data_IF_463536143862
#
_entry.id   IF_463536143862
#
_cell.length_a   1.000
_cell.length_b   1.000
_cell.length_c   1.000
_cell.angle_alpha   90.00
_cell.angle_beta   90.00
_cell.angle_gamma   90.00
#
_symmetry.space_group_name_H-M   'P 1'
#
loop_
_entity.id
_entity.type
_entity.pdbx_description
1 polymer ?
#
# COMPACT_ATOMS: atom_id res chain seq x y z
N UNK A 1 -17.20 38.44 -10.12
CA UNK A 1 -18.05 37.53 -10.82
C UNK A 1 -17.62 36.51 -11.73
N UNK A 2 -17.01 35.53 -10.78
CA UNK A 2 -15.79 34.91 -12.17
C UNK A 2 -16.97 33.63 -12.69
N UNK A 3 -16.99 33.48 -13.96
CA UNK A 3 -18.23 32.74 -13.94
C UNK A 3 -17.13 30.58 -14.15
N UNK A 4 -17.65 29.88 -13.82
CA UNK A 4 -17.22 28.98 -13.48
C UNK A 4 -17.13 28.06 -14.85
N UNK A 5 -15.78 27.82 -15.38
CA UNK A 5 -15.86 26.84 -16.63
C UNK A 5 -16.35 25.88 -16.21
N UNK A 6 -17.13 25.84 -16.91
CA UNK A 6 -17.51 24.26 -17.13
C UNK A 6 -16.56 23.28 -17.91
N UNK A 7 -16.49 22.41 -17.61
CA UNK A 7 -15.39 21.18 -17.53
C UNK A 7 -15.53 20.67 -19.14
N UNK A 8 -14.95 20.92 -20.14
CA UNK A 8 -15.79 20.58 -21.89
C UNK A 8 -15.90 19.09 -22.15
N UNK A 9 -16.30 18.68 -20.81
CA UNK A 9 -16.48 17.16 -21.37
C UNK A 9 -17.85 16.82 -20.48
N UNK A 10 -18.83 17.81 -20.51
CA UNK A 10 -20.01 17.83 -19.58
C UNK A 10 -20.91 17.66 -20.96
N UNK A 11 -21.70 16.39 -21.12
CA UNK A 11 -22.48 16.12 -22.02
C UNK A 11 -22.80 15.17 -23.00
N UNK A 12 -21.71 14.38 -23.09
CA UNK A 12 -21.90 12.95 -24.10
C UNK A 12 -21.83 12.09 -22.68
N UNK A 13 -22.40 11.37 -22.42
CA UNK A 13 -23.07 9.79 -21.65
C UNK A 13 -21.63 8.96 -22.76
N UNK A 14 -20.39 8.94 -22.15
CA UNK A 14 -19.88 8.01 -22.92
C UNK A 14 -20.29 6.77 -23.09
N UNK A 15 -20.53 6.60 -23.73
CA UNK A 15 -20.99 5.24 -24.56
C UNK A 15 -19.76 4.04 -24.06
N UNK A 16 -20.15 2.99 -23.29
CA UNK A 16 -19.50 2.51 -21.64
C UNK A 16 -18.29 1.93 -22.95
N UNK A 17 -17.03 2.38 -24.01
CA UNK A 17 -16.26 1.87 -24.67
C UNK A 17 -14.72 3.09 -24.26
N UNK A 18 -13.45 2.54 -24.41
CA UNK A 18 -12.64 3.29 -24.57
C UNK A 18 -12.65 4.53 -25.63
N UNK A 19 -12.62 5.49 -25.27
CA UNK A 19 -11.92 6.70 -26.62
C UNK A 19 -11.03 6.40 -27.57
N UNK A 20 -10.78 6.44 -28.72
CA UNK A 20 -9.86 6.26 -29.65
C UNK A 20 -8.92 7.19 -28.99
N UNK A 21 -7.39 6.79 -29.09
CA UNK A 21 -5.95 7.11 -28.23
C UNK A 21 -5.94 8.81 -28.53
N UNK A 22 -6.27 8.81 -30.23
CA UNK A 22 -6.35 10.30 -31.20
C UNK A 22 -7.01 11.38 -30.98
N UNK A 23 -8.55 10.29 -30.53
CA UNK A 23 -9.44 11.81 -29.85
C UNK A 23 -9.52 11.94 -28.37
N UNK A 24 -9.02 11.68 -27.84
CA UNK A 24 -8.33 12.45 -26.31
C UNK A 24 -7.22 13.19 -26.94
N UNK A 25 -6.13 12.89 -27.88
CA UNK A 25 -4.81 14.33 -27.75
C UNK A 25 -5.98 14.91 -28.37
N UNK A 26 -6.61 15.29 -29.52
CA UNK A 26 -7.41 16.13 -30.46
C UNK A 26 -8.46 16.61 -29.71
N UNK A 27 -9.38 16.09 -29.21
CA UNK A 27 -10.40 16.72 -28.48
C UNK A 27 -10.17 17.25 -27.13
N UNK A 28 -9.11 17.20 -26.44
CA UNK A 28 -9.15 17.76 -25.40
C UNK A 28 -8.01 19.24 -25.39
N UNK A 29 -8.48 20.37 -24.68
CA UNK A 29 -7.41 21.41 -24.76
C UNK A 29 -6.73 21.60 -23.53
N UNK A 30 -5.91 20.83 -23.94
CA UNK A 30 -4.66 20.92 -22.78
C UNK A 30 -3.82 22.44 -23.05
N UNK A 31 -4.31 23.26 -23.43
CA UNK A 31 -3.96 24.59 -23.29
C UNK A 31 -4.94 25.25 -21.43
N UNK A 32 -5.62 24.59 -21.70
CA UNK A 32 -6.70 24.84 -20.57
C UNK A 32 -6.56 24.32 -19.35
N UNK A 33 -5.65 23.27 -19.36
CA UNK A 33 -5.69 22.60 -18.32
C UNK A 33 -4.08 22.83 -18.13
N UNK A 34 -3.72 22.05 -16.24
CA UNK A 34 -2.47 22.28 -15.65
C UNK A 34 -2.34 21.18 -15.20
N UNK A 35 -0.69 20.91 -15.35
CA UNK A 35 -0.30 20.29 -14.51
C UNK A 35 1.14 20.63 -13.50
N UNK A 36 1.63 20.00 -12.57
CA UNK A 36 2.05 20.56 -11.71
C UNK A 36 3.50 21.55 -11.65
N UNK A 37 3.66 22.02 -12.87
CA UNK A 37 4.54 23.00 -13.35
C UNK A 37 3.67 23.72 -14.58
N UNK A 38 2.29 24.13 -14.22
CA UNK A 38 1.53 24.97 -15.30
C UNK A 38 0.69 24.16 -16.18
N UNK A 39 0.22 25.31 -17.44
CA UNK A 39 -0.53 24.55 -18.32
C UNK A 39 -0.33 23.42 -19.12
N UNK A 40 -0.50 22.51 -19.50
CA UNK A 40 -0.39 21.05 -19.16
C UNK A 40 -0.34 21.03 -21.37
N UNK A 41 0.61 22.27 -22.23
CA UNK A 41 0.77 21.78 -23.19
C UNK A 41 1.48 21.40 -23.68
N UNK A 42 2.66 20.51 -23.25
CA UNK A 42 3.47 19.78 -23.46
C UNK A 42 3.12 18.22 -23.52
N UNK A 43 2.10 17.96 -22.77
CA UNK A 43 1.40 16.60 -22.20
C UNK A 43 1.00 15.48 -23.40
N UNK A 44 0.60 16.16 -24.30
CA UNK A 44 -0.05 15.82 -25.38
C UNK A 44 1.12 15.20 -26.72
N UNK A 45 2.52 15.64 -26.33
CA UNK A 45 3.51 15.01 -27.12
C UNK A 45 4.41 13.75 -26.10
N UNK A 46 4.33 14.16 -25.00
CA UNK A 46 4.77 13.23 -23.87
C UNK A 46 4.37 12.03 -24.10
N UNK A 47 2.48 12.49 -24.27
CA UNK A 47 1.64 10.76 -24.44
C UNK A 47 1.68 10.05 -25.60
N UNK A 48 1.73 10.81 -26.81
CA UNK A 48 2.24 10.24 -28.00
C UNK A 48 3.82 9.42 -28.04
N UNK A 49 4.45 10.34 -27.31
CA UNK A 49 5.74 9.54 -27.26
C UNK A 49 5.66 7.87 -26.37
N UNK A 50 4.97 7.79 -25.49
CA UNK A 50 4.75 6.82 -25.00
C UNK A 50 4.85 5.45 -26.34
N UNK A 51 4.16 5.80 -27.27
CA UNK A 51 4.08 4.71 -28.21
C UNK A 51 5.65 5.12 -29.13
N UNK A 52 6.59 5.13 -28.86
CA UNK A 52 7.79 5.90 -29.69
C UNK A 52 8.58 4.13 -29.92
N UNK A 53 9.02 4.44 -31.13
CA UNK A 53 9.90 3.18 -31.32
C UNK A 53 11.11 3.08 -30.55
N UNK A 54 11.73 4.11 -29.52
CA UNK A 54 12.56 4.45 -29.43
C UNK A 54 12.37 4.16 -27.60
N UNK A 55 12.78 3.13 -26.89
CA UNK A 55 12.58 3.02 -25.69
C UNK A 55 12.94 3.80 -24.73
N UNK A 56 14.37 4.70 -24.69
CA UNK A 56 14.54 6.15 -24.41
C UNK A 56 14.03 7.07 -24.49
N UNK A 57 12.93 6.98 -25.19
CA UNK A 57 11.76 8.14 -25.83
C UNK A 57 10.74 8.40 -25.00
N UNK A 58 10.20 6.76 -24.69
CA UNK A 58 9.52 5.85 -24.50
C UNK A 58 9.98 6.36 -22.63
N UNK A 59 10.87 6.18 -22.22
CA UNK A 59 10.89 6.34 -20.41
C UNK A 59 10.97 7.79 -20.00
N UNK A 60 11.43 8.26 -21.00
CA UNK A 60 11.25 9.76 -20.77
C UNK A 60 9.87 10.61 -20.74
N UNK A 61 9.12 9.91 -21.72
CA UNK A 61 7.23 10.49 -21.59
C UNK A 61 7.05 9.76 -20.33
N UNK A 62 7.28 8.63 -20.28
CA UNK A 62 6.77 8.07 -18.79
C UNK A 62 7.23 8.36 -17.55
N UNK A 63 8.46 8.95 -17.11
CA UNK A 63 9.19 9.76 -16.20
C UNK A 63 8.57 11.15 -16.25
N UNK A 64 7.98 11.61 -17.21
CA UNK A 64 7.48 13.11 -17.15
C UNK A 64 6.02 13.50 -16.95
N UNK A 65 5.49 11.68 -17.32
CA UNK A 65 4.17 11.75 -16.78
C UNK A 65 3.88 11.73 -15.30
N UNK A 66 4.67 10.81 -15.01
CA UNK A 66 4.77 10.87 -13.34
C UNK A 66 5.75 11.98 -12.62
N UNK A 67 6.17 12.78 -13.28
CA UNK A 67 7.17 14.18 -12.55
C UNK A 67 5.66 15.25 -12.82
N UNK A 68 4.98 14.98 -13.71
CA UNK A 68 4.38 16.61 -13.66
C UNK A 68 2.82 15.95 -13.78
N UNK A 69 1.89 15.29 -14.22
CA UNK A 69 0.70 14.71 -14.48
C UNK A 69 -0.14 13.87 -13.42
N UNK A 70 1.11 13.67 -12.66
CA UNK A 70 0.69 12.50 -10.96
C UNK A 70 2.09 12.88 -10.12
N UNK A 71 1.99 14.40 -9.76
CA UNK A 71 3.44 14.97 -9.26
C UNK A 71 2.94 14.59 -7.29
N UNK A 72 3.65 13.83 -6.89
CA UNK A 72 3.67 13.40 -5.49
C UNK A 72 2.40 13.29 -4.99
N UNK A 73 1.73 12.23 -5.90
CA UNK A 73 0.25 11.96 -5.59
C UNK A 73 -0.44 13.06 -5.77
N UNK A 74 -0.07 14.02 -6.08
CA UNK A 74 -1.38 14.97 -6.25
C UNK A 74 -1.98 14.83 -7.83
N UNK A 75 -3.25 15.20 -8.11
CA UNK A 75 -4.03 15.09 -9.06
C UNK A 75 -3.98 16.51 -9.62
N UNK A 76 -4.12 16.60 -11.07
CA UNK A 76 -4.72 18.16 -12.07
C UNK A 76 -5.17 18.00 -13.18
N UNK A 77 -5.92 18.95 -13.02
CA UNK A 77 -6.83 19.17 -14.52
C UNK A 77 -6.87 18.21 -15.57
N UNK A 78 -5.29 17.97 -15.86
CA UNK A 78 -4.51 16.70 -17.07
C UNK A 78 -4.31 15.52 -16.60
N UNK A 79 -4.86 15.24 -15.71
CA UNK A 79 -4.87 13.79 -15.08
C UNK A 79 -5.48 13.05 -15.88
N UNK A 80 -6.96 13.07 -15.41
CA UNK A 80 -8.15 12.38 -16.18
C UNK A 80 -7.89 11.73 -17.61
N UNK A 81 -7.74 13.36 -18.66
CA UNK A 81 -7.58 12.89 -19.79
C UNK A 81 -6.41 12.21 -19.87
N UNK A 82 -5.12 12.12 -19.36
CA UNK A 82 -3.94 11.57 -19.45
C UNK A 82 -4.34 10.42 -19.31
N UNK A 83 -4.71 9.95 -17.93
CA UNK A 83 -5.42 8.12 -17.41
C UNK A 83 -6.13 7.54 -18.57
N UNK A 84 -7.03 8.59 -19.29
CA UNK A 84 -7.71 7.67 -20.52
C UNK A 84 -6.97 7.32 -21.67
N UNK A 85 -6.06 8.22 -21.82
CA UNK A 85 -4.96 7.96 -23.39
C UNK A 85 -4.18 7.00 -22.53
N UNK A 86 -3.84 6.34 -21.76
CA UNK A 86 -2.82 5.24 -20.83
C UNK A 86 -3.74 4.58 -21.00
N UNK A 87 -5.10 4.48 -20.23
CA UNK A 87 -5.81 3.47 -20.47
C UNK A 87 -6.14 2.75 -21.84
N UNK A 88 -6.77 3.64 -23.01
CA UNK A 88 -6.59 3.62 -24.26
C UNK A 88 -5.25 2.62 -25.56
N UNK A 89 -4.13 3.22 -24.55
CA UNK A 89 -2.73 2.51 -25.63
C UNK A 89 -2.11 1.16 -24.71
N UNK A 90 -2.82 0.72 -23.25
CA UNK A 90 -2.58 -0.41 -23.11
C UNK A 90 -1.80 -1.89 -23.96
N UNK A 91 -3.26 -1.63 -24.32
CA UNK A 91 -3.32 -3.23 -25.62
C UNK A 91 -2.11 -2.85 -26.64
N UNK A 92 -1.37 -1.78 -26.98
CA UNK A 92 -0.45 -1.86 -28.05
C UNK A 92 0.85 -2.28 -27.71
N UNK A 93 0.97 -3.01 -28.80
CA UNK A 93 2.45 -3.87 -28.73
C UNK A 93 3.74 -3.23 -28.32
N UNK A 94 3.58 -2.11 -28.60
CA UNK A 94 4.65 -1.19 -28.06
C UNK A 94 5.07 -0.84 -26.53
N UNK A 95 3.89 -0.96 -26.02
CA UNK A 95 3.75 -0.92 -24.42
C UNK A 95 4.58 -1.96 -24.09
N UNK A 96 4.86 -3.27 -24.67
CA UNK A 96 5.57 -4.06 -24.27
C UNK A 96 7.17 -4.38 -23.96
N UNK A 97 7.99 -2.93 -24.81
CA UNK A 97 8.80 -2.54 -24.56
C UNK A 97 9.67 -2.91 -23.28
N UNK A 98 10.71 -3.46 -23.19
CA UNK A 98 11.58 -3.30 -21.75
C UNK A 98 12.26 -2.35 -21.28
N UNK A 99 12.04 -2.02 -20.22
CA UNK A 99 13.02 -0.88 -19.75
C UNK A 99 13.20 -0.86 -18.86
N UNK A 100 14.63 -0.59 -18.20
CA UNK A 100 15.82 -0.61 -17.09
C UNK A 100 15.78 0.48 -16.82
N UNK A 101 16.22 0.37 -15.58
CA UNK A 101 15.59 1.81 -14.95
C UNK A 101 14.53 2.86 -15.39
N UNK A 102 13.49 2.34 -14.92
CA UNK A 102 12.56 3.42 -14.92
C UNK A 102 12.27 4.23 -14.14
N UNK A 103 12.50 3.38 -12.95
CA UNK A 103 12.38 4.32 -11.47
C UNK A 103 13.59 4.57 -10.67
N UNK A 104 13.80 5.48 -10.11
CA UNK A 104 15.20 5.17 -9.61
C UNK A 104 15.04 4.62 -7.95
N UNK A 105 13.98 4.01 -7.90
CA UNK A 105 13.40 3.50 -6.49
C UNK A 105 13.59 2.40 -7.13
N UNK A 106 13.37 1.38 -8.62
CA UNK A 106 13.29 -0.05 -9.23
C UNK A 106 13.77 -0.24 -10.37
N UNK A 107 15.04 -0.44 -10.03
CA UNK A 107 15.70 -0.60 -11.15
C UNK A 107 15.79 -1.91 -11.55
N UNK A 108 14.32 -2.82 -11.43
CA UNK A 108 14.00 -4.17 -12.17
C UNK A 108 13.62 -3.92 -13.67
N UNK A 109 14.13 -4.57 -14.51
CA UNK A 109 13.77 -4.40 -15.78
C UNK A 109 12.57 -4.69 -15.90
N UNK A 110 11.17 -4.57 -16.85
CA UNK A 110 10.38 -4.35 -16.99
C UNK A 110 9.30 -3.98 -17.59
N UNK A 111 8.19 -4.11 -18.72
CA UNK A 111 7.62 -3.72 -19.44
C UNK A 111 7.01 -2.19 -19.01
N UNK A 112 6.97 -1.48 -20.12
CA UNK A 112 6.67 -0.14 -20.21
C UNK A 112 5.19 -0.72 -19.95
N UNK A 113 4.27 -1.24 -20.28
CA UNK A 113 2.89 -1.66 -19.81
C UNK A 113 2.62 -1.65 -18.66
N UNK A 114 3.62 -2.75 -17.99
CA UNK A 114 3.73 -2.59 -15.96
C UNK A 114 3.51 -1.43 -15.80
N UNK A 115 4.20 -0.31 -15.88
CA UNK A 115 4.95 0.82 -15.58
C UNK A 115 3.68 1.62 -15.23
N UNK A 116 3.10 1.51 -17.03
CA UNK A 116 1.77 2.09 -16.84
C UNK A 116 0.10 2.07 -16.67
N UNK A 117 0.23 0.64 -16.25
CA UNK A 117 -0.52 -0.18 -15.13
C UNK A 117 -0.30 0.77 -13.71
N UNK A 118 1.07 0.43 -13.12
CA UNK A 118 0.72 1.12 -11.71
C UNK A 118 0.54 2.48 -11.88
N UNK A 119 0.90 3.77 -12.81
CA UNK A 119 0.49 4.57 -12.77
C UNK A 119 -0.79 4.92 -12.80
N UNK A 120 -1.79 4.03 -13.49
CA UNK A 120 -3.32 4.34 -13.41
C UNK A 120 -3.75 3.36 -12.02
N UNK A 121 -3.11 2.70 -11.60
CA UNK A 121 -3.42 2.09 -9.86
C UNK A 121 -3.39 3.29 -8.96
N UNK A 122 -2.21 4.25 -9.00
CA UNK A 122 -1.50 4.97 -8.42
C UNK A 122 -2.63 6.60 -8.09
N UNK A 123 -3.20 7.01 -9.42
CA UNK A 123 -3.94 7.75 -9.32
C UNK A 123 -5.76 7.30 -9.12
N UNK A 124 -5.93 5.99 -9.11
CA UNK A 124 -7.02 5.39 -8.55
C UNK A 124 -6.97 5.64 -6.36
N UNK A 125 -5.61 5.81 -6.48
CA UNK A 125 -5.44 5.52 -4.73
C UNK A 125 -5.28 7.20 -4.47
N UNK A 126 -4.51 7.84 -5.18
CA UNK A 126 -4.62 9.21 -4.93
C UNK A 126 -5.80 9.98 -4.67
N UNK A 127 -6.78 9.58 -5.94
CA UNK A 127 -8.48 10.10 -5.79
C UNK A 127 -9.31 9.79 -4.63
N UNK A 128 -8.88 8.87 -4.08
CA UNK A 128 -9.39 7.97 -2.92
C UNK A 128 -9.05 7.98 -1.86
N UNK A 129 -7.65 8.49 -1.51
CA UNK A 129 -7.29 9.01 -0.63
C UNK A 129 -8.20 10.62 -0.45
N UNK A 130 -8.24 11.48 -0.75
CA UNK A 130 -9.18 12.66 -0.49
C UNK A 130 -10.49 12.67 -0.48
N UNK A 131 -11.05 11.09 -1.07
CA UNK A 131 -12.15 11.50 -0.48
C UNK A 131 -12.35 10.83 1.26
N UNK A 132 -11.56 10.01 1.38
CA UNK A 132 -11.31 9.48 3.32
C UNK A 132 -11.05 10.41 4.03
N UNK A 133 -10.33 11.23 3.56
CA UNK A 133 -9.60 12.79 4.70
C UNK A 133 -10.48 13.64 4.84
N UNK A 134 -11.46 13.94 3.45
CA UNK A 134 -12.59 15.02 3.38
C UNK A 134 -11.55 16.39 3.26
N UNK A 135 -9.86 16.33 3.34
CA UNK A 135 -9.10 17.64 2.92
C UNK A 135 -9.37 17.66 1.22
N UNK A 136 -9.76 18.26 0.66
CA UNK A 136 -9.58 18.72 -0.50
C UNK A 136 -7.75 19.50 -0.57
N UNK A 137 -7.11 18.30 -0.70
CA UNK A 137 -5.68 18.61 -0.25
C UNK A 137 -4.40 18.74 -1.41
N UNK A 138 -5.12 20.34 -1.82
CA UNK A 138 -4.07 21.14 -3.10
C UNK A 138 -4.37 20.70 -4.03
N UNK A 139 -6.03 19.95 -4.61
CA UNK A 139 -6.60 19.70 -5.52
C UNK A 139 -7.02 21.01 -6.06
N UNK A 140 -7.07 20.91 -7.04
CA UNK A 140 -8.58 21.91 -7.69
C UNK A 140 -9.51 21.62 -7.40
N UNK A 141 -10.65 21.86 -7.41
CA UNK A 141 -12.06 21.55 -6.99
C UNK A 141 -12.81 20.99 -8.49
N UNK A 142 -12.98 19.35 -8.28
CA UNK A 142 -13.70 19.17 -9.55
C UNK A 142 -12.55 18.12 -10.35
N UNK A 143 -11.43 18.25 -10.15
CA UNK A 143 -10.25 17.25 -10.58
C UNK A 143 -10.63 16.05 -9.99
N UNK A 144 -10.74 15.56 -8.98
CA UNK A 144 -10.96 14.43 -8.17
C UNK A 144 -12.37 13.52 -8.74
N UNK A 145 -13.32 14.60 -8.64
CA UNK A 145 -14.54 13.79 -9.65
C UNK A 145 -14.50 13.72 -11.12
N UNK A 146 -13.45 14.02 -12.06
CA UNK A 146 -13.09 14.14 -13.15
C UNK A 146 -12.26 12.73 -13.20
N UNK A 147 -11.61 12.17 -12.40
CA UNK A 147 -10.93 11.34 -12.47
C UNK A 147 -11.62 9.98 -11.90
N UNK A 148 -12.51 10.18 -11.23
CA UNK A 148 -13.61 9.09 -10.78
C UNK A 148 -14.83 8.72 -12.03
N UNK A 149 -14.67 9.89 -12.98
CA UNK A 149 -16.14 9.13 -13.81
C UNK A 149 -15.26 8.66 -14.90
N UNK A 150 -14.06 8.96 -15.06
CA UNK A 150 -13.54 7.73 -16.12
C UNK A 150 -13.00 6.39 -15.19
N UNK A 151 -13.43 6.22 -14.62
CA UNK A 151 -12.38 5.13 -13.45
C UNK A 151 -12.97 3.87 -14.03
N UNK A 152 -14.09 4.04 -14.05
CA UNK A 152 -15.02 2.59 -14.94
C UNK A 152 -14.53 2.20 -16.28
N UNK A 153 -13.76 3.22 -17.11
CA UNK A 153 -13.29 2.68 -18.55
C UNK A 153 -11.98 2.50 -17.63
N UNK A 154 -11.26 2.79 -17.60
CA UNK A 154 -9.48 2.22 -16.56
C UNK A 154 -9.81 1.28 -16.30
N UNK A 155 -10.74 1.02 -15.69
CA UNK A 155 -11.27 -0.60 -15.15
C UNK A 155 -11.06 -1.35 -15.98
N UNK A 156 -12.16 -0.71 -17.04
CA UNK A 156 -12.29 -1.74 -18.29
C UNK A 156 -10.56 -2.47 -18.97
N UNK A 157 -9.85 -1.13 -19.38
CA UNK A 157 -8.83 -1.29 -19.90
C UNK A 157 -7.80 -1.80 -19.02
N UNK A 158 -7.99 -2.27 -18.11
CA UNK A 158 -6.81 -2.76 -16.76
C UNK A 158 -7.09 -4.46 -16.58
N UNK A 159 -8.38 -4.69 -16.38
CA UNK A 159 -8.88 -5.78 -16.28
C UNK A 159 -8.73 -7.45 -16.84
N UNK A 160 -8.44 -7.01 -18.35
CA UNK A 160 -7.88 -8.62 -19.35
C UNK A 160 -6.48 -8.12 -18.97
N UNK A 161 -5.79 -7.50 -18.61
CA UNK A 161 -4.33 -7.50 -18.04
C UNK A 161 -4.35 -8.28 -16.70
N UNK A 162 -4.82 -8.64 -16.15
CA UNK A 162 -4.70 -9.31 -15.23
C UNK A 162 -4.74 -10.99 -15.01
N UNK A 163 -4.90 -11.35 -16.26
CA UNK A 163 -4.74 -13.14 -17.02
C UNK A 163 -3.03 -12.76 -17.99
N UNK A 164 -2.71 -11.53 -18.18
CA UNK A 164 -0.81 -11.69 -19.07
C UNK A 164 -0.44 -12.53 -18.58
N UNK A 165 0.48 -13.19 -20.15
CA UNK A 165 1.13 -14.16 -19.61
C UNK A 165 2.70 -13.68 -19.09
N UNK A 166 2.64 -12.20 -18.87
CA UNK A 166 4.07 -11.64 -18.04
C UNK A 166 3.90 -11.69 -16.68
N UNK A 167 4.04 -12.64 -15.76
CA UNK A 167 4.30 -11.83 -14.51
C UNK A 167 3.77 -10.29 -14.23
N UNK A 168 5.11 -9.71 -14.87
CA UNK A 168 5.17 -8.19 -14.25
C UNK A 168 4.16 -7.03 -14.45
N UNK A 169 3.49 -7.60 -15.82
CA UNK A 169 2.16 -7.00 -16.39
C UNK A 169 1.22 -7.89 -15.10
N UNK A 170 0.97 -8.99 -15.21
CA UNK A 170 -0.50 -9.38 -14.40
C UNK A 170 -0.28 -8.62 -12.80
N UNK A 171 1.15 -8.60 -12.14
CA UNK A 171 0.87 -8.34 -10.76
C UNK A 171 0.86 -6.77 -10.98
N UNK A 172 1.19 -5.83 -11.91
CA UNK A 172 0.66 -4.19 -11.84
C UNK A 172 -0.61 -3.70 -12.39
N UNK A 173 -1.24 -4.95 -12.97
CA UNK A 173 -2.55 -5.08 -13.62
C UNK A 173 -3.42 -5.29 -12.06
N UNK A 174 -2.84 -6.59 -11.41
CA UNK A 174 -3.43 -6.82 -9.94
C UNK A 174 -3.46 -5.44 -9.00
N UNK A 175 -2.32 -4.81 -9.28
CA UNK A 175 -2.52 -3.59 -7.92
C UNK A 175 -3.11 -2.38 -8.56
N UNK A 176 -3.51 -2.70 -9.80
CA UNK A 176 -4.09 -1.64 -9.94
C UNK A 176 -5.65 -1.66 -10.05
N UNK A 177 -6.23 -3.22 -10.53
CA UNK A 177 -7.60 -3.23 -10.04
C UNK A 177 -7.86 -3.00 -8.80
N UNK A 178 -6.52 -3.41 -7.91
CA UNK A 178 -7.35 -3.17 -6.45
C UNK A 178 -7.37 -1.67 -6.02
N UNK A 179 -6.81 -1.05 -6.60
CA UNK A 179 -6.82 0.23 -6.17
C UNK A 179 -8.52 1.00 -6.89
N UNK A 180 -8.35 0.86 -7.76
CA UNK A 180 -9.70 0.88 -8.84
C UNK A 180 -10.71 0.28 -7.95
N UNK A 181 -11.33 -0.90 -7.79
CA UNK A 181 -12.03 -1.59 -7.16
C UNK A 181 -12.34 -0.84 -5.76
N UNK A 182 -11.77 -0.63 -4.99
CA UNK A 182 -11.95 0.49 -3.78
C UNK A 182 -13.21 1.80 -4.15
N UNK A 183 -13.26 1.62 -4.91
CA UNK A 183 -14.46 3.09 -5.39
C UNK A 183 -15.57 2.57 -5.03
N UNK A 184 -16.69 2.80 -4.44
CA UNK A 184 -17.54 2.26 -4.84
C UNK A 184 -18.78 2.60 -5.73
N UNK A 185 -18.35 3.29 -6.74
CA UNK A 185 -19.22 2.80 -8.08
C UNK A 185 -18.82 1.86 -8.48
N UNK A 186 -17.54 1.35 -8.29
CA UNK A 186 -17.36 -0.16 -9.09
C UNK A 186 -17.93 -1.53 -8.11
N UNK A 187 -18.24 -1.00 -7.36
CA UNK A 187 -18.60 -1.76 -6.27
C UNK A 187 -19.48 -3.57 -6.98
N UNK A 188 -20.39 -2.95 -8.23
CA UNK A 188 -20.63 -3.91 -8.76
C UNK A 188 -19.59 -4.69 -9.57
N UNK A 189 -18.40 -4.76 -9.87
CA UNK A 189 -17.34 -5.34 -10.70
C UNK A 189 -16.72 -6.12 -9.70
N UNK A 190 -16.85 -6.05 -8.53
CA UNK A 190 -15.77 -6.98 -7.40
C UNK A 190 -15.98 -8.56 -7.69
N UNK A 191 -17.22 -9.26 -8.00
CA UNK A 191 -17.38 -10.36 -7.61
C UNK A 191 -17.11 -11.25 -8.87
N UNK A 192 -17.02 -10.08 -9.95
CA UNK A 192 -16.50 -11.00 -11.25
C UNK A 192 -15.07 -10.72 -11.08
N UNK A 193 -14.77 -9.93 -10.87
CA UNK A 193 -12.98 -9.87 -10.59
C UNK A 193 -12.29 -10.70 -9.39
N UNK A 194 -13.33 -10.75 -8.42
CA UNK A 194 -13.20 -11.76 -7.30
C UNK A 194 -12.89 -13.40 -8.19
N UNK A 195 -13.63 -13.87 -9.06
CA UNK A 195 -13.74 -15.20 -9.49
C UNK A 195 -12.42 -15.42 -10.31
N UNK A 196 -11.85 -14.40 -10.94
CA UNK A 196 -11.07 -14.32 -11.88
C UNK A 196 -9.80 -14.36 -11.19
N UNK A 197 -9.67 -13.55 -9.75
CA UNK A 197 -8.25 -13.55 -9.06
C UNK A 197 -8.64 -14.76 -8.30
N UNK A 198 -9.74 -15.97 -7.64
CA UNK A 198 -9.50 -16.93 -7.00
C UNK A 198 -8.91 -18.14 -7.69
N UNK A 199 -9.19 -17.81 -9.46
CA UNK A 199 -8.24 -18.75 -10.28
C UNK A 199 -7.04 -18.31 -10.37
N UNK A 200 -6.36 -17.48 -10.39
CA UNK A 200 -5.25 -16.53 -10.65
C UNK A 200 -4.74 -17.39 -9.16
N UNK A 201 -4.96 -17.27 -8.11
CA UNK A 201 -4.57 -17.40 -6.57
C UNK A 201 -4.32 -18.92 -6.70
N UNK A 202 -5.05 -19.96 -7.43
CA UNK A 202 -5.45 -21.19 -7.11
C UNK A 202 -4.18 -21.97 -8.32
N UNK A 203 -4.18 -21.06 -9.44
CA UNK A 203 -2.82 -21.64 -10.67
C UNK A 203 -1.71 -20.60 -10.37
N UNK A 204 -1.36 -19.75 -10.07
CA UNK A 204 -0.03 -19.14 -9.78
C UNK A 204 0.81 -19.73 -8.50
N UNK A 205 2.32 -19.98 -9.11
CA UNK A 205 3.21 -20.77 -8.09
C UNK A 205 4.32 -19.29 -7.73
N UNK A 206 3.90 -17.68 -8.00
CA UNK A 206 4.91 -16.40 -7.58
C UNK A 206 4.16 -16.28 -6.14
N UNK A 207 4.82 -16.11 -5.08
CA UNK A 207 4.10 -15.85 -3.76
C UNK A 207 3.54 -14.55 -3.75
N UNK A 208 4.18 -13.60 -4.16
CA UNK A 208 4.09 -12.38 -4.70
C UNK A 208 2.33 -12.18 -4.35
N UNK A 209 2.30 -12.53 -5.82
CA UNK A 209 1.36 -12.79 -6.66
C UNK A 209 -0.07 -13.56 -5.87
N UNK A 210 0.23 -14.72 -5.30
CA UNK A 210 -0.57 -15.23 -4.42
C UNK A 210 -0.85 -14.37 -3.37
N UNK A 211 0.02 -13.82 -2.53
CA UNK A 211 -0.43 -12.65 -1.87
C UNK A 211 -1.46 -11.27 -1.53
N UNK A 212 -0.64 -11.10 -2.73
CA UNK A 212 -1.31 -10.07 -3.57
C UNK A 212 -3.18 -10.12 -3.44
N UNK A 213 -3.17 -11.64 -4.44
CA UNK A 213 -4.39 -11.70 -4.32
C UNK A 213 -5.61 -12.03 -3.11
N UNK A 214 -4.66 -12.52 -2.27
CA UNK A 214 -5.28 -12.87 -0.78
C UNK A 214 -5.61 -11.46 0.26
N UNK A 215 -4.58 -10.72 0.06
CA UNK A 215 -5.27 -9.46 0.49
C UNK A 215 -6.05 -8.94 0.11
N UNK A 216 -6.48 -8.97 -1.76
CA UNK A 216 -6.95 -7.95 -2.18
C UNK A 216 -8.71 -8.18 -1.75
N UNK A 217 -8.57 -10.05 -1.72
CA UNK A 217 -9.83 -10.44 -2.00
C UNK A 217 -10.39 -10.06 -0.41
N UNK A 218 -9.93 -10.25 0.43
CA UNK A 218 -9.90 -10.41 1.85
C UNK A 218 -10.39 -9.01 2.22
N UNK A 219 -9.69 -8.19 1.34
CA UNK A 219 -10.19 -6.18 2.04
C UNK A 219 -11.31 -6.29 1.57
N UNK A 220 -12.11 -6.81 0.09
CA UNK A 220 -13.42 -7.05 -0.61
C UNK A 220 -14.28 -7.77 0.56
N UNK A 221 -13.89 -8.26 1.66
CA UNK A 221 -14.72 -8.93 2.28
C UNK A 221 -15.33 -10.30 2.27
N UNK A 222 -14.02 -10.64 1.09
CA UNK A 222 -14.68 -12.10 0.50
C UNK A 222 -13.74 -13.33 1.77
N UNK A 223 -14.12 -14.24 1.77
CA UNK A 223 -13.84 -15.70 3.05
C UNK A 223 -12.60 -15.83 2.35
N UNK A 224 -11.30 -15.64 3.45
CA UNK A 224 -10.33 -16.21 2.92
C UNK A 224 -9.77 -17.36 3.92
N UNK A 225 -10.88 -18.01 5.15
CA UNK A 225 -9.82 -18.52 5.67
C UNK A 225 -9.60 -20.40 5.37
N UNK A 226 -10.21 -20.47 4.01
CA UNK A 226 -9.47 -21.49 3.35
C UNK A 226 -7.88 -21.48 3.44
N UNK A 227 -7.37 -20.51 3.23
CA UNK A 227 -6.00 -20.11 2.91
C UNK A 227 -5.28 -20.47 4.00
N UNK A 228 -5.90 -20.42 5.16
CA UNK A 228 -5.25 -20.42 7.01
C UNK A 228 -4.43 -21.77 6.88
N UNK A 229 -5.04 -23.14 6.07
CA UNK A 229 -4.42 -24.14 5.71
C UNK A 229 -3.21 -24.03 4.86
N UNK A 230 -2.78 -23.20 3.78
CA UNK A 230 -2.22 -23.02 2.71
C UNK A 230 -0.72 -23.43 3.01
N UNK A 231 -0.20 -24.44 2.44
CA UNK A 231 1.41 -24.59 3.19
C UNK A 231 2.38 -23.68 3.27
N UNK A 232 2.12 -22.33 2.31
CA UNK A 232 3.08 -20.98 2.80
C UNK A 232 3.12 -20.39 3.44
N UNK A 233 3.73 -20.21 4.56
CA UNK A 233 3.81 -19.20 5.81
C UNK A 233 3.46 -17.93 5.49
N UNK A 234 3.75 -17.49 4.30
CA UNK A 234 3.49 -15.91 3.96
C UNK A 234 1.47 -15.72 3.63
N UNK A 235 1.08 -16.70 2.76
CA UNK A 235 -0.15 -16.76 2.01
C UNK A 235 -1.22 -17.15 3.74
N UNK A 236 -0.21 -18.00 4.56
CA UNK A 236 -1.60 -17.92 5.66
C UNK A 236 -1.56 -16.74 6.37
N UNK A 237 -0.39 -16.00 6.61
CA UNK A 237 -0.39 -14.78 7.09
C UNK A 237 -1.13 -13.71 6.31
N UNK A 238 -0.80 -13.83 5.29
CA UNK A 238 -2.09 -12.97 4.29
C UNK A 238 -3.50 -12.90 4.27
N UNK A 239 -4.17 -14.33 4.44
CA UNK A 239 -4.97 -14.83 4.78
C UNK A 239 -5.33 -14.51 6.05
N UNK A 240 -4.85 -14.54 7.24
CA UNK A 240 -5.22 -14.07 8.46
C UNK A 240 -5.39 -12.47 8.52
N UNK A 241 -4.76 -11.72 7.61
CA UNK A 241 -5.20 -10.25 8.17
C UNK A 241 -6.99 -9.85 7.35
N UNK A 242 -7.30 -10.67 7.19
CA UNK A 242 -8.22 -10.19 6.46
C UNK A 242 -9.39 -9.85 7.48
N UNK A 243 -10.30 -8.76 7.57
CA UNK A 243 -11.65 -8.64 8.38
C UNK A 243 -12.48 -9.52 8.53
N UNK A 244 -12.76 -10.44 7.57
CA UNK A 244 -14.04 -11.51 7.64
C UNK A 244 -12.90 -12.78 8.86
N UNK A 245 -11.64 -12.62 9.16
CA UNK A 245 -11.20 -13.30 10.16
C UNK A 245 -10.76 -12.74 11.71
N UNK A 246 -11.10 -11.38 11.86
CA UNK A 246 -11.31 -11.12 13.35
C UNK A 246 -11.62 -11.88 14.47
N UNK A 247 -12.89 -12.70 14.09
CA UNK A 247 -13.18 -13.52 15.22
C UNK A 247 -12.73 -14.84 14.91
N UNK A 248 -11.43 -15.08 14.10
CA UNK A 248 -11.29 -16.45 14.07
C UNK A 248 -9.68 -16.66 14.78
N UNK A 249 -10.23 -17.75 15.77
CA UNK A 249 -9.28 -18.11 16.60
C UNK A 249 -8.02 -18.25 16.35
N UNK A 250 -7.77 -19.18 14.90
CA UNK A 250 -6.84 -20.16 14.30
C UNK A 250 -6.28 -19.33 13.05
N UNK A 251 -7.01 -17.88 12.70
CA UNK A 251 -6.05 -16.78 12.03
C UNK A 251 -5.47 -15.94 13.03
N UNK A 252 -5.98 -15.46 14.15
CA UNK A 252 -5.46 -14.84 15.65
C UNK A 252 -3.83 -15.75 15.71
N UNK A 253 -3.80 -16.99 15.90
CA UNK A 253 -2.97 -18.03 16.42
C UNK A 253 -2.21 -18.36 14.92
N UNK A 254 -2.05 -17.82 13.63
CA UNK A 254 -1.77 -17.87 12.75
C UNK A 254 -0.62 -16.43 13.05
N UNK A 255 -1.22 -15.68 12.59
CA UNK A 255 -0.20 -14.01 12.85
C UNK A 255 0.55 -14.26 14.36
N UNK A 256 0.38 -14.41 15.24
CA UNK A 256 1.00 -14.75 16.59
C UNK A 256 2.46 -15.71 16.00
N UNK A 257 1.68 -17.00 15.63
CA UNK A 257 2.53 -18.14 15.73
C UNK A 257 3.77 -17.16 14.19
N UNK A 258 3.20 -16.42 13.15
CA UNK A 258 4.38 -15.77 12.59
C UNK A 258 4.75 -14.68 13.01
N UNK A 259 4.73 -13.93 14.14
CA UNK A 259 5.37 -13.17 14.83
C UNK A 259 6.45 -13.67 15.70
N UNK A 260 6.48 -14.82 15.81
CA UNK A 260 7.63 -15.40 16.74
C UNK A 260 8.87 -15.46 15.59
N UNK A 261 8.83 -15.18 14.23
CA UNK A 261 10.31 -14.98 13.38
C UNK A 261 9.71 -13.74 12.69
N UNK A 262 10.31 -12.91 12.94
CA UNK A 262 10.13 -11.49 12.22
C UNK A 262 11.15 -11.38 11.05
N UNK A 263 12.09 -12.16 11.04
CA UNK A 263 13.10 -12.18 10.28
C UNK A 263 12.84 -13.04 9.02
N UNK A 264 11.93 -13.86 9.48
CA UNK A 264 11.38 -14.67 8.06
C UNK A 264 10.01 -14.21 7.57
N UNK A 265 9.29 -13.36 8.47
CA UNK A 265 8.46 -12.37 7.49
C UNK A 265 8.82 -11.33 7.32
N UNK A 266 10.19 -10.74 7.33
CA UNK A 266 10.68 -9.57 6.87
C UNK A 266 11.23 -10.45 5.15
N UNK A 267 11.90 -11.27 5.16
CA UNK A 267 12.24 -12.46 4.04
C UNK A 267 11.58 -12.78 2.86
N UNK A 268 9.87 -13.02 3.35
CA UNK A 268 8.84 -13.42 2.59
C UNK A 268 9.27 -12.65 0.83
N UNK A 269 9.32 -11.99 0.88
CA UNK A 269 8.85 -10.90 -0.25
C UNK A 269 9.90 -10.08 -0.87
N UNK A 270 11.09 -10.64 0.13
CA UNK A 270 12.42 -9.51 -0.80
C UNK A 270 12.78 -10.30 -1.96
N UNK A 271 13.07 -9.76 -2.82
CA UNK A 271 13.93 -10.07 -3.75
C UNK A 271 15.12 -10.01 -3.59
N UNK A 272 16.07 -10.98 -4.03
CA UNK A 272 17.75 -11.17 -3.75
C UNK A 272 18.59 -10.00 -4.29
N UNK A 273 18.19 -9.16 -5.16
CA UNK A 273 19.10 -8.21 -5.64
C UNK A 273 18.33 -7.13 -5.58
N UNK A 274 17.07 -6.93 -4.75
CA UNK A 274 16.99 -5.18 -4.17
C UNK A 274 17.85 -4.96 -3.45
N UNK A 275 18.80 -3.82 -4.08
CA UNK A 275 20.00 -2.92 -3.04
C UNK A 275 19.21 -1.79 -2.36
N UNK A 276 18.23 -1.92 -2.39
CA UNK A 276 17.21 -1.25 -1.37
C UNK A 276 16.31 -2.15 -0.30
N UNK A 277 16.93 -1.99 0.78
CA UNK A 277 15.98 -2.49 1.68
C UNK A 277 14.28 -1.91 1.82
N UNK A 278 14.63 -0.76 1.35
CA UNK A 278 13.50 -0.11 1.44
C UNK A 278 12.24 -0.17 0.52
N UNK A 279 12.80 -0.53 -1.04
CA UNK A 279 11.98 -0.96 -1.64
C UNK A 279 11.38 -2.99 -1.56
N UNK A 280 11.54 -3.43 -0.62
CA UNK A 280 10.56 -4.19 -0.25
C UNK A 280 9.14 -4.43 0.23
N UNK A 281 8.63 -5.08 -0.34
CA UNK A 281 6.98 -5.56 0.52
C UNK A 281 5.77 -3.99 0.03
N UNK A 282 5.90 -3.46 -0.77
CA UNK A 282 4.69 -3.10 -1.54
C UNK A 282 3.44 -3.94 -1.53
N UNK A 283 2.74 -4.57 -0.28
CA UNK A 283 1.41 -5.36 -0.76
C UNK A 283 0.33 -4.60 -0.98
N UNK A 284 -0.40 -4.63 -1.18
CA UNK A 284 -2.11 -3.60 -1.27
C UNK A 284 -2.83 -4.07 0.28
N UNK A 285 -3.36 -3.07 -0.16
CA UNK A 285 -3.87 -3.03 1.50
C UNK A 285 -3.14 -3.44 2.78
N UNK A 286 -1.84 -2.88 2.83
CA UNK A 286 -0.69 -2.69 4.05
C UNK A 286 0.16 -1.87 3.76
N UNK A 287 -0.36 -0.80 4.94
CA UNK A 287 0.55 0.55 5.31
C UNK A 287 2.18 -0.29 5.49
N UNK A 288 3.11 0.64 4.96
CA UNK A 288 4.23 -0.17 5.62
C UNK A 288 4.63 -1.44 5.62
N UNK A 289 5.38 -2.66 6.51
CA UNK A 289 6.03 -3.71 6.05
C UNK A 289 4.92 -4.64 6.95
N UNK A 290 4.81 -6.06 6.49
CA UNK A 290 3.96 -6.82 6.46
C UNK A 290 3.95 -7.28 8.01
N UNK A 291 5.36 -7.71 8.88
CA UNK A 291 5.32 -7.46 10.03
C UNK A 291 4.87 -6.43 10.57
N UNK A 292 4.21 -5.34 10.19
CA UNK A 292 3.73 -4.14 11.16
C UNK A 292 2.69 -4.45 11.56
N UNK A 293 1.77 -4.74 9.85
CA UNK A 293 0.54 -5.07 9.77
C UNK A 293 -0.14 -6.60 10.75
N UNK A 294 0.75 -7.55 10.72
CA UNK A 294 0.66 -8.44 11.64
C UNK A 294 0.67 -8.20 12.99
N UNK A 295 1.53 -7.09 13.41
CA UNK A 295 1.50 -7.19 14.76
C UNK A 295 0.53 -6.16 15.31
N UNK A 296 0.19 -4.80 14.37
CA UNK A 296 -1.16 -4.37 14.85
C UNK A 296 -2.38 -5.15 14.84
N UNK A 297 -2.80 -6.08 13.76
CA UNK A 297 -3.66 -7.02 13.91
C UNK A 297 -3.52 -7.79 14.88
N UNK A 298 -2.56 -8.63 15.52
CA UNK A 298 -2.21 -9.43 16.71
C UNK A 298 -2.96 -8.53 18.04
N UNK A 299 -2.41 -7.28 18.03
CA UNK A 299 -3.04 -6.20 19.16
C UNK A 299 -4.12 -6.15 19.44
N UNK A 300 -4.94 -6.28 18.18
CA UNK A 300 -6.16 -5.65 18.19
C UNK A 300 -7.41 -6.61 18.44
N UNK A 301 -6.30 -7.92 18.20
CA UNK A 301 -7.23 -8.86 18.28
C UNK A 301 -7.56 -9.95 19.70
N UNK A 302 -6.25 -9.37 20.64
CA UNK A 302 -5.70 -9.78 21.33
C UNK A 302 -6.19 -9.50 23.05
N UNK A 303 -7.28 -9.81 23.84
CA UNK A 303 -7.13 -9.04 25.33
C UNK A 303 -5.76 -9.12 25.86
N UNK A 304 -5.20 -9.66 25.37
CA UNK A 304 -4.22 -10.04 27.06
C UNK A 304 -3.09 -9.96 26.83
N UNK A 305 -2.10 -8.68 26.98
CA UNK A 305 -0.30 -8.82 26.73
C UNK A 305 0.32 -10.08 26.88
N UNK A 306 0.03 -10.99 28.12
CA UNK A 306 0.60 -12.27 28.18
C UNK A 306 0.20 -12.80 27.24
N UNK A 307 -0.53 -13.29 26.43
CA UNK A 307 -0.41 -13.99 24.82
C UNK A 307 0.53 -13.39 24.07
N UNK A 308 0.16 -11.46 23.61
CA UNK A 308 1.50 -11.14 22.83
C UNK A 308 2.85 -11.17 23.30
N UNK A 309 3.40 -11.61 24.88
CA UNK A 309 4.27 -11.39 24.91
C UNK A 309 5.47 -12.25 24.08
N UNK A 310 5.25 -13.34 23.59
CA UNK A 310 6.33 -14.18 22.72
C UNK A 310 6.48 -13.17 21.51
N UNK A 311 6.00 -13.10 21.23
CA UNK A 311 5.85 -11.67 19.68
C UNK A 311 6.36 -10.79 19.92
N UNK A 312 6.19 -9.97 21.22
CA UNK A 312 6.53 -9.06 21.25
C UNK A 312 7.84 -9.29 21.82
N UNK A 313 8.14 -10.26 22.49
CA UNK A 313 9.95 -10.62 22.81
C UNK A 313 10.68 -10.66 21.38
N UNK A 314 9.91 -11.24 20.39
CA UNK A 314 10.88 -12.05 19.28
C UNK A 314 10.91 -10.55 18.33
N UNK A 315 10.44 -9.82 18.66
CA UNK A 315 9.88 -8.02 18.02
C UNK A 315 10.88 -7.11 18.00
N UNK A 316 11.67 -7.29 19.10
CA UNK A 316 12.47 -6.18 20.12
C UNK A 316 13.88 -6.19 19.17
N UNK A 317 14.47 -7.60 18.93
CA UNK A 317 15.56 -7.47 18.08
C UNK A 317 15.87 -6.67 16.57
N UNK A 318 14.37 -6.41 16.30
CA UNK A 318 14.10 -5.74 14.95
C UNK A 318 13.99 -4.14 15.46
N UNK A 319 13.51 -3.70 16.69
CA UNK A 319 12.87 -2.41 17.36
C UNK A 319 13.81 -1.51 17.20
N UNK A 320 14.21 -0.26 16.97
CA UNK A 320 14.66 1.16 17.15
C UNK A 320 13.97 2.07 17.77
N UNK A 321 14.65 3.34 17.49
CA UNK A 321 13.77 4.82 17.77
C UNK A 321 13.29 4.83 16.83
N UNK A 322 13.45 4.69 15.72
CA UNK A 322 12.41 4.84 14.44
C UNK A 322 11.60 4.68 14.22
N UNK A 323 11.35 2.75 14.30
CA UNK A 323 10.17 1.84 14.42
C UNK A 323 9.25 2.12 15.47
N UNK A 324 9.47 3.09 16.18
CA UNK A 324 7.98 3.05 17.85
C UNK A 324 7.04 3.46 17.44
N UNK A 325 6.54 3.76 16.22
CA UNK A 325 5.34 4.07 15.75
C UNK A 325 4.71 3.16 15.43
N UNK A 326 5.45 1.81 14.53
CA UNK A 326 4.99 0.83 14.09
C UNK A 326 5.04 -0.51 14.79
N UNK A 327 6.04 -0.71 16.18
CA UNK A 327 6.17 -1.84 16.71
C UNK A 327 6.02 -1.83 17.76
N UNK A 328 7.46 -1.10 18.36
CA UNK A 328 7.33 -1.40 20.20
C UNK A 328 6.51 -0.44 20.58
N UNK A 329 5.87 0.68 20.30
CA UNK A 329 5.54 1.78 21.09
C UNK A 329 3.73 1.40 20.83
N UNK A 330 3.07 0.69 19.58
CA UNK A 330 2.01 0.05 19.84
C UNK A 330 2.06 -1.20 21.26
N UNK A 331 3.11 -1.90 21.19
CA UNK A 331 3.41 -3.00 22.30
C UNK A 331 3.36 -2.46 23.72
N UNK A 332 3.51 -1.12 23.91
CA UNK A 332 3.97 -0.72 24.65
C UNK A 332 2.45 -0.27 25.22
N UNK A 333 1.89 0.17 24.25
CA UNK A 333 0.50 0.49 24.88
C UNK A 333 -0.22 -0.54 25.28
N UNK A 334 0.36 -1.72 24.75
CA UNK A 334 -0.95 -3.09 24.82
C UNK A 334 -0.62 -3.52 26.21
N UNK A 335 0.72 -3.71 26.61
CA UNK A 335 1.49 -3.87 28.00
C UNK A 335 0.74 -2.74 28.76
N UNK A 336 0.35 -1.89 28.54
CA UNK A 336 -0.23 -0.87 30.09
C UNK A 336 -1.19 -0.08 29.22
N UNK A 337 -2.25 -0.72 29.09
CA UNK A 337 -3.72 0.01 28.74
C UNK A 337 -4.26 0.92 29.44
N UNK A 338 -4.03 0.73 30.77
CA UNK A 338 -4.79 1.62 31.62
C UNK A 338 -3.46 2.64 32.11
N UNK A 339 -2.27 2.92 31.17
CA UNK A 339 -1.49 3.47 31.98
C UNK A 339 -0.10 2.98 32.95
N UNK A 340 0.75 3.20 33.49
CA UNK A 340 1.54 3.07 34.54
C UNK A 340 1.26 3.48 35.77
N UNK A 341 0.73 2.86 36.61
CA UNK A 341 0.65 3.09 38.20
C UNK A 341 1.82 2.76 39.18
N UNK A 342 2.66 3.97 39.66
CA UNK A 342 3.75 3.49 40.84
C UNK A 342 3.01 2.85 42.19
N UNK A 343 2.10 2.54 42.10
CA UNK A 343 1.47 2.18 43.79
C UNK A 343 1.20 0.88 43.15
N UNK A 344 1.11 0.36 41.74
CA UNK A 344 0.90 -1.01 41.09
C UNK A 344 1.83 -1.42 40.94
N UNK A 345 2.26 -3.09 41.39
CA UNK A 345 3.55 -3.78 41.16
C UNK A 345 3.56 -4.12 39.20
N UNK A 346 4.11 -4.19 38.63
CA UNK A 346 4.38 -4.55 37.10
C UNK A 346 3.96 -6.21 37.39
N UNK A 347 3.10 -6.51 36.02
CA UNK A 347 2.94 -7.85 35.42
C UNK A 347 4.24 -8.74 35.44
N UNK A 348 4.54 -10.23 35.20
CA UNK A 348 5.68 -10.59 34.87
C UNK A 348 5.68 -9.96 33.38
N UNK A 349 5.08 -10.29 32.68
CA UNK A 349 4.68 -9.82 31.14
C UNK A 349 5.58 -8.59 30.98
N UNK A 350 4.81 -7.84 31.96
CA UNK A 350 5.20 -6.01 31.45
C UNK A 350 6.70 -6.17 32.10
N UNK A 351 7.31 -6.50 33.08
CA UNK A 351 8.94 -6.56 33.72
C UNK A 351 9.21 -7.68 32.30
N UNK A 352 9.48 -8.26 31.77
CA UNK A 352 9.87 -8.98 30.76
C UNK A 352 10.34 -7.90 29.79
N UNK A 353 9.04 -7.52 29.09
CA UNK A 353 8.57 -6.65 27.84
C UNK A 353 10.06 -5.84 28.21
N UNK A 354 9.67 -4.43 29.25
CA UNK A 354 10.45 -3.94 29.64
C UNK A 354 11.85 -3.43 29.73
N UNK A 355 12.43 -5.22 30.04
CA UNK A 355 13.47 -5.17 30.59
C UNK A 355 14.26 -5.83 28.98
N UNK A 356 13.60 -6.34 28.25
CA UNK A 356 14.04 -6.74 26.92
C UNK A 356 14.16 -5.45 26.28
N UNK A 357 13.31 -4.12 25.97
CA UNK A 357 13.77 -3.04 25.65
C UNK A 357 14.83 -2.28 25.87
N UNK A 358 14.67 -2.24 27.61
CA UNK A 358 16.30 -1.51 28.05
C UNK A 358 17.34 -2.53 27.92
N UNK A 359 17.58 -3.39 27.36
CA UNK A 359 18.71 -3.87 26.83
C UNK A 359 18.98 -4.06 25.26
N UNK A 360 18.03 -3.36 24.70
CA UNK A 360 17.72 -2.60 23.45
C UNK A 360 18.83 -1.47 23.50
N UNK A 361 19.96 -0.92 23.02
CA UNK A 361 20.38 0.39 23.03
C UNK A 361 20.01 1.16 21.53
N UNK A 362 19.87 0.39 20.72
CA UNK A 362 19.26 1.26 19.34
C UNK A 362 17.58 1.99 19.33
N UNK A 363 17.07 1.30 20.65
CA UNK A 363 15.46 1.89 20.70
C UNK A 363 15.52 3.70 21.74
N UNK A 364 16.80 3.41 22.26
CA UNK A 364 17.32 4.80 23.20
C UNK A 364 17.51 6.06 22.52
N UNK A 365 18.11 5.84 21.70
CA UNK A 365 18.95 7.02 20.15
C UNK A 365 17.38 7.95 20.10
N UNK A 366 17.99 8.90 20.01
CA UNK A 366 17.17 10.30 19.50
C UNK A 366 15.93 10.20 20.39
N UNK A 367 16.11 10.47 21.96
CA UNK A 367 15.09 10.18 22.79
C UNK A 367 13.73 10.63 22.39
N UNK A 368 13.72 11.89 21.96
CA UNK A 368 12.71 13.33 21.66
C UNK A 368 11.05 11.96 20.99
N UNK A 369 11.94 11.02 19.86
CA UNK A 369 10.33 10.26 19.57
C UNK A 369 10.16 9.37 20.61
N UNK A 370 10.62 9.21 21.06
CA UNK A 370 10.42 7.57 22.21
C UNK A 370 9.78 8.76 23.33
N UNK A 371 10.20 9.48 24.25
CA UNK A 371 9.68 10.36 24.87
C UNK A 371 8.28 10.01 24.77
N UNK A 372 7.21 10.85 23.94
CA UNK A 372 6.11 11.05 24.02
C UNK A 372 5.16 9.78 24.14
N UNK A 373 5.77 8.89 23.73
CA UNK A 373 5.06 7.23 24.01
C UNK A 373 5.04 6.94 25.58
N UNK A 374 6.14 6.99 26.26
CA UNK A 374 6.20 7.27 27.09
C UNK A 374 5.74 7.99 28.08
N UNK A 375 5.46 9.15 28.38
CA UNK A 375 4.86 10.31 28.22
C UNK A 375 3.23 9.76 28.77
N UNK A 376 3.05 9.80 27.81
CA UNK A 376 1.39 9.09 27.31
C UNK A 376 0.67 7.59 28.01
N UNK A 377 2.23 7.21 28.32
CA UNK A 377 1.70 6.04 29.68
C UNK A 377 2.33 6.26 31.04
N UNK A 378 2.97 7.47 31.24
CA UNK A 378 3.18 7.29 32.62
C UNK A 378 4.50 7.20 32.99
N UNK A 379 4.98 6.31 32.29
CA UNK A 379 6.27 5.56 32.24
C UNK A 379 7.57 6.25 32.09
N UNK A 380 8.59 6.14 32.85
CA UNK A 380 10.01 6.98 32.53
C UNK A 380 10.23 7.15 31.23
N UNK A 381 10.47 8.24 30.85
CA UNK A 381 11.21 8.34 28.99
C UNK A 381 12.43 8.04 28.80
N UNK A 382 13.34 7.78 30.06
CA UNK A 382 15.04 7.41 29.89
C UNK A 382 15.39 6.14 30.21
N UNK A 383 16.40 5.39 29.53
CA UNK A 383 16.64 3.75 30.20
C UNK A 383 17.22 3.85 31.05
N UNK A 384 17.63 4.13 32.24
CA UNK A 384 18.14 4.35 33.22
C UNK A 384 17.06 4.46 34.47
N UNK A 385 16.48 5.23 34.08
CA UNK A 385 15.19 5.45 34.96
C UNK A 385 14.31 4.16 34.82
N UNK A 386 13.93 3.95 33.88
CA UNK A 386 13.22 2.15 33.22
C UNK A 386 14.01 0.85 34.15
N UNK A 387 15.60 1.25 33.71
CA UNK A 387 16.36 0.17 34.44
C UNK A 387 16.27 0.54 36.13
N UNK A 388 16.25 1.10 36.86
CA UNK A 388 15.85 1.82 37.87
C UNK A 388 14.31 1.30 38.62
N UNK A 389 13.40 1.24 38.10
CA UNK A 389 12.17 0.64 37.83
C UNK A 389 12.26 -0.59 37.96
N UNK A 390 12.53 -1.54 37.18
CA UNK A 390 12.54 -2.28 36.53
C UNK A 390 13.56 -3.46 38.30
N UNK A 391 14.93 -2.72 38.76
CA UNK A 391 15.24 -2.91 39.53
C UNK A 391 14.43 -3.02 41.19
N UNK A 392 13.55 -2.36 41.35
CA UNK A 392 12.80 -1.98 42.66
C UNK A 392 11.34 -2.88 42.35
N UNK A 393 11.22 -3.51 40.91
CA UNK A 393 9.86 -4.67 40.41
C UNK A 393 10.30 -6.03 40.84
N UNK A 394 11.60 -6.38 41.17
CA UNK A 394 11.57 -7.89 41.15
C UNK A 394 10.80 -9.01 41.48
N UNK A 395 10.75 -9.99 40.70
CA UNK A 395 9.38 -10.67 41.05
C UNK A 395 10.47 -11.76 41.88
N UNK A 396 9.98 -12.21 43.53
CA UNK A 396 10.44 -12.98 43.58
C UNK A 396 10.25 -14.60 43.25
N UNK A 397 11.73 -14.77 43.25
CA UNK A 397 12.16 -15.97 42.86
C UNK A 397 10.63 -17.46 43.42
#
# INVERSE_FOLDING_TARGET
VTTHGEYPMSGQAMDGALPDPRLVIEGTDWTALEHAYGAAKDTPLRLLQLLDEDPDVQAGALGLLDMSVLHQESLYSATAPAALYVAAVLSDPRTLTIHENYSSWDGRPRPLRAALLEWLGQIADSAAYGETTGEEDGNEPGVTDAVRAVRGLICDAVSPHLLAPDPTVRQAALSATTALLQSPELAGRVSGTTQTLRRLVAESTDRRERATVVLTIGAWGEDTTGRLADPDPAIRACAALSPGCAGNTKATQTILGALLDPGAIDSWFLEPTAADPWAGDRLPHITGRLRHALLATAIDRTGDFEELLPAALASVPFCSNLTIAEDWGPLLAAAFPSGYDPGVRLTQAQHCYLNALADRDVCWRYTHLVTSWFDDLGLPADRDSIRALLAGHRPHQ
#
